data_IF_078409178889
#
_entry.id   IF_078409178889
#
_cell.length_a   1.000
_cell.length_b   1.000
_cell.length_c   1.000
_cell.angle_alpha   90.00
_cell.angle_beta   90.00
_cell.angle_gamma   90.00
#
_symmetry.space_group_name_H-M   'P 1'
#
loop_
_entity.id
_entity.type
_entity.pdbx_description
1 polymer ?
#
# COMPACT_ATOMS: atom_id res chain seq x y z
N UNK A 1 -2.38 -6.06 5.04
CA UNK A 1 -1.59 -6.59 6.32
C UNK A 1 -2.65 -6.64 7.53
N UNK A 2 -4.10 -7.23 7.49
CA UNK A 2 -4.58 -7.55 8.57
C UNK A 2 -4.10 -9.37 8.45
N UNK A 3 -3.56 -9.75 9.24
CA UNK A 3 -3.66 -11.07 9.61
C UNK A 3 -4.91 -11.89 9.58
N UNK A 4 -5.38 -12.49 8.72
CA UNK A 4 -6.66 -13.04 8.39
C UNK A 4 -5.87 -14.12 7.27
N UNK A 5 -5.75 -15.66 7.96
CA UNK A 5 -5.65 -16.52 7.23
C UNK A 5 -6.79 -16.85 6.55
N UNK A 6 -6.74 -17.83 4.83
CA UNK A 6 -7.98 -18.29 4.96
C UNK A 6 -8.06 -19.63 5.55
N UNK A 7 -9.34 -19.94 5.84
CA UNK A 7 -9.77 -20.96 6.35
C UNK A 7 -10.32 -21.71 5.08
N UNK A 8 -9.67 -22.67 4.50
CA UNK A 8 -10.51 -24.02 3.84
C UNK A 8 -9.37 -24.92 3.41
N UNK A 9 -9.24 -25.81 3.19
CA UNK A 9 -9.37 -27.17 2.66
C UNK A 9 -9.58 -28.61 3.53
N UNK A 10 -10.08 -29.12 3.39
CA UNK A 10 -10.37 -30.34 3.97
C UNK A 10 -9.65 -31.45 3.17
N UNK A 11 -9.40 -32.31 4.15
CA UNK A 11 -9.04 -33.77 3.63
C UNK A 11 -9.03 -34.38 2.16
N UNK A 12 -8.02 -34.53 1.48
CA UNK A 12 -8.25 -35.37 0.49
C UNK A 12 -7.28 -36.66 0.89
N UNK A 13 -7.85 -37.73 1.34
CA UNK A 13 -7.73 -39.40 1.01
C UNK A 13 -6.69 -39.35 -0.39
N UNK A 14 -5.41 -39.00 -0.71
CA UNK A 14 -4.97 -39.48 -2.16
C UNK A 14 -3.92 -40.61 -1.55
N UNK A 15 -4.73 -42.27 -2.51
CA UNK A 15 -3.96 -43.72 -2.13
C UNK A 15 -2.56 -43.06 -2.34
N UNK A 16 -1.69 -43.84 -1.88
CA UNK A 16 -0.23 -44.03 -2.32
C UNK A 16 -0.01 -45.02 -3.63
N UNK A 17 -0.34 -44.73 -4.10
CA UNK A 17 0.98 -45.57 -5.78
C UNK A 17 1.95 -45.03 -5.86
N UNK A 18 2.73 -46.49 -6.37
CA UNK A 18 4.21 -46.87 -6.44
C UNK A 18 4.71 -46.49 -7.86
N UNK A 19 5.92 -46.26 -7.88
CA UNK A 19 6.85 -46.50 -8.77
C UNK A 19 6.97 -45.33 -10.12
N UNK A 20 8.51 -44.66 -10.50
CA UNK A 20 10.16 -46.17 -10.84
C UNK A 20 10.48 -44.57 -10.91
N UNK A 21 12.16 -44.96 -10.24
CA UNK A 21 13.01 -44.55 -10.18
C UNK A 21 14.12 -44.43 -11.98
N UNK A 22 15.14 -43.68 -12.37
CA UNK A 22 16.17 -44.01 -12.81
C UNK A 22 16.45 -42.75 -14.32
N UNK A 23 17.12 -41.89 -14.58
CA UNK A 23 18.38 -41.73 -14.51
C UNK A 23 19.58 -41.37 -15.35
N UNK A 24 20.84 -41.11 -14.58
CA UNK A 24 21.48 -40.30 -15.92
C UNK A 24 21.33 -39.29 -16.70
N UNK A 25 22.31 -38.06 -16.51
CA UNK A 25 23.81 -37.72 -16.58
C UNK A 25 24.42 -36.77 -17.35
N UNK A 26 25.38 -36.91 -16.93
CA UNK A 26 26.26 -35.90 -18.15
C UNK A 26 26.10 -33.81 -18.18
N UNK A 27 27.53 -33.11 -18.16
CA UNK A 27 28.33 -33.16 -17.72
C UNK A 27 28.84 -32.42 -18.86
N UNK A 28 29.68 -31.04 -18.96
CA UNK A 28 30.15 -30.28 -19.98
C UNK A 28 30.12 -28.47 -19.62
N UNK A 29 31.59 -28.43 -18.90
CA UNK A 29 32.21 -26.91 -18.47
C UNK A 29 32.74 -26.51 -19.38
N UNK A 30 33.66 -25.29 -20.21
CA UNK A 30 33.19 -24.30 -20.69
C UNK A 30 34.09 -24.19 -22.24
N UNK A 31 34.17 -22.90 -22.36
CA UNK A 31 35.54 -22.16 -22.19
C UNK A 31 35.92 -20.53 -22.10
N UNK A 32 36.13 -19.74 -21.42
CA UNK A 32 36.99 -18.70 -21.07
C UNK A 32 36.85 -17.91 -22.86
N UNK A 33 36.86 -17.02 -22.43
CA UNK A 33 37.94 -15.51 -23.42
C UNK A 33 37.71 -14.09 -22.47
N UNK A 34 39.12 -13.77 -22.69
CA UNK A 34 39.50 -12.86 -21.91
C UNK A 34 39.74 -10.88 -22.40
N UNK A 35 39.90 -10.13 -21.58
CA UNK A 35 40.73 -8.83 -21.57
C UNK A 35 40.73 -7.77 -22.18
N UNK A 36 40.48 -6.87 -21.77
CA UNK A 36 40.44 -5.58 -22.55
C UNK A 36 40.15 -4.61 -21.23
N UNK A 37 41.74 -4.08 -20.84
CA UNK A 37 42.10 -2.71 -20.00
C UNK A 37 42.33 -2.01 -21.12
N UNK A 38 41.80 -0.74 -21.03
CA UNK A 38 42.43 0.56 -21.05
C UNK A 38 41.60 1.59 -20.43
N UNK A 39 42.37 2.55 -19.99
CA UNK A 39 42.16 4.11 -19.18
C UNK A 39 42.18 5.17 -20.17
N UNK A 40 41.72 5.84 -20.34
CA UNK A 40 42.35 7.73 -19.81
C UNK A 40 41.95 8.66 -20.13
N UNK A 41 41.16 9.87 -19.27
CA UNK A 41 41.11 11.07 -19.60
C UNK A 41 39.89 11.62 -20.26
N UNK A 42 39.23 12.77 -18.97
CA UNK A 42 39.02 13.79 -19.54
C UNK A 42 39.82 14.93 -19.55
N UNK A 43 39.18 16.08 -19.70
CA UNK A 43 38.09 16.72 -19.58
C UNK A 43 37.92 17.97 -20.39
N UNK A 44 36.54 18.72 -20.66
CA UNK A 44 36.33 19.91 -21.30
C UNK A 44 34.76 20.62 -20.36
N UNK A 45 35.64 21.59 -19.52
CA UNK A 45 34.40 22.62 -19.10
C UNK A 45 33.51 23.10 -20.11
N UNK A 46 32.19 23.23 -19.97
CA UNK A 46 31.80 24.16 -21.31
C UNK A 46 30.90 25.22 -20.20
N UNK A 47 30.83 26.34 -20.17
CA UNK A 47 30.16 27.30 -19.36
C UNK A 47 28.85 27.47 -20.34
N UNK A 48 27.48 27.39 -19.75
CA UNK A 48 26.24 27.89 -20.48
C UNK A 48 25.42 28.96 -19.97
N UNK A 49 25.63 30.34 -19.82
CA UNK A 49 25.18 31.56 -19.29
C UNK A 49 23.07 31.70 -19.91
N UNK A 50 22.99 31.64 -18.73
CA UNK A 50 21.71 32.47 -18.52
C UNK A 50 21.02 32.50 -19.50
N UNK A 51 19.34 32.45 -19.24
CA UNK A 51 18.39 32.78 -19.41
C UNK A 51 16.59 32.32 -19.66
N UNK A 52 16.51 32.04 -18.43
CA UNK A 52 14.95 31.60 -18.42
C UNK A 52 13.96 33.32 -18.18
N UNK A 53 13.55 32.85 -19.20
CA UNK A 53 12.47 33.70 -19.70
C UNK A 53 11.01 33.00 -19.61
N UNK A 54 10.34 33.86 -18.76
CA UNK A 54 8.97 33.16 -18.38
C UNK A 54 7.91 33.50 -19.79
N UNK A 55 7.13 32.40 -20.00
CA UNK A 55 6.40 32.64 -21.56
C UNK A 55 4.67 32.47 -20.26
N UNK A 56 4.02 33.10 -20.20
CA UNK A 56 2.96 33.78 -20.09
C UNK A 56 2.30 33.12 -21.63
N UNK A 57 1.12 31.83 -21.41
CA UNK A 57 0.66 31.61 -22.98
C UNK A 57 -0.69 32.56 -22.09
N UNK A 58 -1.51 32.64 -23.53
CA UNK A 58 -2.93 33.49 -23.50
C UNK A 58 -3.97 32.97 -22.82
N UNK A 59 -4.59 33.22 -22.27
CA UNK A 59 -6.13 33.27 -22.25
C UNK A 59 -6.99 32.68 -23.08
N UNK A 60 -7.28 31.78 -23.93
CA UNK A 60 -8.85 31.72 -24.36
C UNK A 60 -10.20 32.23 -24.04
N UNK A 61 -10.46 32.99 -25.33
CA UNK A 61 -11.67 33.77 -25.63
C UNK A 61 -13.20 32.81 -25.28
N UNK A 62 -14.51 33.55 -24.35
CA UNK A 62 -15.51 32.68 -24.29
C UNK A 62 -15.94 32.49 -25.40
N UNK A 63 -16.70 31.47 -25.64
CA UNK A 63 -17.91 31.25 -27.18
C UNK A 63 -17.92 29.79 -27.78
N UNK A 64 -18.93 29.42 -26.91
CA UNK A 64 -20.18 28.69 -27.38
C UNK A 64 -20.00 26.78 -27.45
N UNK A 65 -20.85 26.45 -26.59
CA UNK A 65 -21.42 25.01 -26.36
C UNK A 65 -21.27 23.93 -26.74
N UNK A 66 -21.33 23.19 -26.06
CA UNK A 66 -20.96 21.69 -26.17
C UNK A 66 -21.49 20.75 -25.01
N UNK A 67 -22.70 20.87 -24.40
CA UNK A 67 -23.01 19.66 -23.60
C UNK A 67 -22.18 20.05 -21.94
N UNK A 68 -21.72 20.94 -21.32
CA UNK A 68 -21.40 20.22 -19.79
C UNK A 68 -22.35 20.07 -18.85
N UNK A 69 -22.50 18.58 -18.59
CA UNK A 69 -22.87 18.32 -17.74
C UNK A 69 -23.08 19.31 -16.37
N UNK A 70 -23.16 19.27 -15.63
CA UNK A 70 -22.73 20.25 -13.93
C UNK A 70 -21.62 19.76 -13.57
N UNK A 71 -20.49 20.68 -13.21
CA UNK A 71 -19.50 19.92 -13.01
C UNK A 71 -19.79 19.39 -11.33
N UNK A 72 -19.06 18.03 -11.74
CA UNK A 72 -19.51 17.15 -10.67
C UNK A 72 -18.47 17.56 -9.45
N UNK A 73 -18.84 17.99 -8.21
CA UNK A 73 -18.74 18.23 -6.89
C UNK A 73 -17.58 17.70 -6.53
N UNK A 74 -16.82 16.43 -7.06
CA UNK A 74 -15.70 15.82 -7.10
C UNK A 74 -14.83 16.28 -8.18
N UNK A 75 -14.63 16.75 -9.08
CA UNK A 75 -13.89 17.25 -10.24
C UNK A 75 -13.17 18.61 -9.69
N UNK A 76 -14.40 19.54 -9.39
CA UNK A 76 -13.96 20.53 -8.33
C UNK A 76 -13.09 21.06 -7.62
N UNK A 77 -12.98 20.26 -6.85
CA UNK A 77 -12.70 19.41 -5.78
C UNK A 77 -11.09 19.11 -5.35
N UNK A 78 -10.86 18.51 -6.32
CA UNK A 78 -9.31 17.88 -6.44
C UNK A 78 -8.08 18.79 -6.09
N UNK A 79 -7.33 18.69 -4.66
CA UNK A 79 -5.67 19.60 -4.81
C UNK A 79 -4.41 18.68 -5.10
N UNK A 80 -4.96 17.11 -5.94
CA UNK A 80 -3.93 16.89 -6.05
C UNK A 80 -3.29 17.49 -7.18
N UNK A 81 -1.81 17.41 -7.44
CA UNK A 81 -0.98 17.97 -8.43
C UNK A 81 -1.06 17.06 -9.80
N UNK A 82 -1.53 17.22 -10.62
CA UNK A 82 -1.42 16.79 -11.99
C UNK A 82 0.29 16.34 -12.61
N UNK A 83 0.89 16.64 -11.87
CA UNK A 83 2.21 16.68 -12.26
C UNK A 83 2.87 15.61 -11.57
N UNK A 84 3.19 14.05 -11.83
CA UNK A 84 3.53 12.97 -10.96
C UNK A 84 4.85 12.77 -11.53
N UNK A 85 5.61 11.72 -10.59
CA UNK A 85 7.24 11.34 -11.00
C UNK A 85 7.16 9.95 -11.78
N UNK A 86 6.00 10.02 -11.92
CA UNK A 86 5.78 8.26 -13.33
C UNK A 86 5.22 8.51 -14.25
N UNK A 87 5.41 7.74 -15.22
CA UNK A 87 5.16 7.83 -16.34
C UNK A 87 3.38 7.19 -16.83
N UNK A 88 2.46 7.47 -17.27
CA UNK A 88 1.30 6.74 -16.80
C UNK A 88 1.35 5.28 -17.27
N UNK A 89 1.88 5.36 -18.45
CA UNK A 89 1.36 4.07 -19.19
C UNK A 89 2.19 2.78 -18.39
N UNK A 90 3.17 3.07 -16.85
CA UNK A 90 3.76 2.61 -16.50
C UNK A 90 3.37 2.11 -15.34
N UNK A 91 2.20 2.57 -14.47
CA UNK A 91 1.51 2.43 -13.34
C UNK A 91 0.88 1.41 -13.33
N UNK A 92 0.82 0.54 -13.91
CA UNK A 92 -0.48 -0.53 -13.79
C UNK A 92 1.46 -1.71 -13.48
N UNK A 93 2.12 -1.87 -14.63
CA UNK A 93 3.32 -2.18 -14.78
C UNK A 93 4.16 -2.23 -13.16
N UNK A 94 4.09 -0.92 -12.39
CA UNK A 94 4.89 -0.46 -11.59
C UNK A 94 4.70 -1.17 -10.47
N UNK A 95 2.82 -0.95 -10.24
CA UNK A 95 2.04 -1.26 -9.08
C UNK A 95 2.04 -2.89 -9.31
N UNK A 96 2.01 -4.14 -9.76
CA UNK A 96 2.33 -4.95 -10.40
C UNK A 96 3.45 -5.81 -9.90
N UNK A 97 4.89 -5.04 -10.35
CA UNK A 97 6.01 -5.55 -9.63
C UNK A 97 5.81 -5.04 -8.10
N UNK A 98 5.34 -4.18 -7.90
CA UNK A 98 5.14 -3.79 -6.08
C UNK A 98 4.41 -5.00 -5.75
N UNK A 99 3.47 -5.46 -6.23
CA UNK A 99 2.68 -6.53 -5.70
C UNK A 99 2.74 -8.01 -5.62
N UNK A 100 3.21 -8.28 -6.94
CA UNK A 100 3.37 -9.67 -6.93
C UNK A 100 4.87 -10.21 -6.88
N UNK A 101 5.73 -9.15 -6.76
CA UNK A 101 7.60 -9.08 -6.29
C UNK A 101 7.73 -8.75 -4.63
N UNK A 102 6.71 -7.91 -4.26
CA UNK A 102 7.80 -7.20 -2.69
C UNK A 102 6.32 -7.32 -1.63
N UNK A 103 4.97 -6.96 -2.01
CA UNK A 103 3.92 -7.35 -1.18
C UNK A 103 3.31 -9.02 -0.78
N UNK A 104 2.80 -9.34 -1.98
CA UNK A 104 2.45 -11.07 -1.80
C UNK A 104 3.97 -11.91 -0.77
N UNK A 105 4.93 -11.65 -1.52
CA UNK A 105 6.11 -12.70 -0.70
C UNK A 105 5.88 -12.22 0.65
N UNK A 106 5.78 -10.93 0.83
CA UNK A 106 6.67 -10.39 2.41
C UNK A 106 5.25 -10.21 3.05
N UNK A 107 4.07 -10.14 2.74
CA UNK A 107 3.03 -10.21 3.58
C UNK A 107 2.39 -11.46 4.00
N UNK A 108 2.61 -12.38 2.82
CA UNK A 108 1.86 -13.72 2.93
C UNK A 108 2.63 -14.85 3.15
N UNK A 109 4.09 -15.05 2.84
CA UNK A 109 5.32 -15.73 2.88
C UNK A 109 6.39 -15.31 4.11
N UNK A 110 6.32 -14.05 4.20
CA UNK A 110 7.58 -13.73 5.08
C UNK A 110 7.95 -14.49 6.29
N UNK A 111 6.57 -14.47 6.62
CA UNK A 111 6.61 -15.42 8.53
C UNK A 111 7.03 -16.78 8.15
N UNK A 112 6.36 -17.63 7.26
CA UNK A 112 6.91 -18.46 7.00
C UNK A 112 8.75 -19.35 7.02
N UNK A 113 9.21 -18.04 5.55
CA UNK A 113 10.75 -18.03 5.84
C UNK A 113 11.24 -17.57 7.29
N UNK A 114 11.15 -16.73 7.93
CA UNK A 114 11.31 -16.82 9.37
C UNK A 114 11.36 -18.09 10.10
N UNK A 115 10.28 -18.58 10.14
CA UNK A 115 10.00 -19.85 11.09
C UNK A 115 10.99 -20.80 10.52
N UNK A 116 10.94 -21.05 9.18
CA UNK A 116 12.25 -21.99 8.61
C UNK A 116 13.63 -21.40 8.76
N UNK A 117 13.73 -20.04 8.63
CA UNK A 117 15.50 -20.07 9.39
C UNK A 117 15.37 -20.26 10.79
N UNK A 118 14.05 -19.90 11.77
CA UNK A 118 14.38 -19.74 12.95
C UNK A 118 14.52 -21.58 13.34
N UNK A 119 14.38 -22.83 12.48
CA UNK A 119 14.13 -24.08 12.66
C UNK A 119 13.18 -24.10 13.83
N UNK A 120 12.02 -23.24 13.79
CA UNK A 120 10.65 -23.57 14.81
C UNK A 120 9.41 -23.97 14.13
N UNK A 121 8.85 -25.12 14.49
CA UNK A 121 7.56 -25.21 13.49
C UNK A 121 6.26 -24.47 13.95
N UNK A 122 6.55 -23.40 14.88
CA UNK A 122 6.02 -22.36 15.16
C UNK A 122 6.41 -20.92 15.76
N UNK A 123 6.05 -20.03 15.16
CA UNK A 123 6.35 -18.49 16.07
C UNK A 123 5.92 -18.52 17.13
N UNK A 124 6.69 -17.81 18.46
CA UNK A 124 5.30 -17.15 19.42
C UNK A 124 4.98 -15.89 19.21
N UNK A 125 4.40 -15.61 20.01
CA UNK A 125 3.89 -14.25 19.60
C UNK A 125 4.63 -12.69 19.82
N UNK A 126 5.41 -12.73 20.58
CA UNK A 126 6.48 -11.45 20.47
C UNK A 126 7.49 -11.78 19.31
N UNK A 127 8.06 -12.84 18.66
CA UNK A 127 8.57 -13.19 17.64
C UNK A 127 7.83 -12.82 16.16
N UNK A 128 6.55 -13.29 16.42
CA UNK A 128 5.64 -13.27 15.44
C UNK A 128 5.11 -11.82 15.15
N UNK A 129 4.95 -10.97 16.27
CA UNK A 129 5.34 -9.25 16.19
C UNK A 129 6.32 -8.41 15.38
N UNK A 130 7.49 -8.93 16.48
CA UNK A 130 8.83 -8.38 15.72
C UNK A 130 9.08 -8.45 14.79
N UNK A 131 8.75 -9.65 13.73
CA UNK A 131 9.15 -10.43 12.44
C UNK A 131 8.19 -9.72 11.69
N UNK A 132 6.87 -9.46 12.05
CA UNK A 132 5.87 -8.74 11.05
C UNK A 132 6.10 -7.10 10.76
N UNK A 133 6.73 -6.49 11.84
CA UNK A 133 7.21 -5.20 12.08
C UNK A 133 8.47 -5.05 11.28
N UNK A 134 9.49 -5.77 11.24
CA UNK A 134 10.52 -6.19 10.42
C UNK A 134 10.13 -5.76 8.98
N UNK A 135 9.43 -7.27 8.71
CA UNK A 135 9.22 -7.69 7.20
C UNK A 135 8.41 -6.31 6.36
N UNK A 136 7.07 -5.82 7.48
CA UNK A 136 6.84 -4.60 7.05
C UNK A 136 7.53 -3.15 6.17
N UNK A 137 8.75 -3.15 7.61
CA UNK A 137 9.81 -1.95 7.37
C UNK A 137 10.79 -2.05 6.18
N UNK A 138 10.66 -3.68 5.74
CA UNK A 138 11.93 -4.09 4.37
C UNK A 138 10.55 -3.71 3.41
N UNK A 139 9.33 -4.39 3.07
CA UNK A 139 8.36 -3.73 2.48
C UNK A 139 8.22 -2.57 2.23
N UNK A 140 7.82 -1.64 2.59
CA UNK A 140 7.80 -0.08 2.47
C UNK A 140 9.72 -0.04 1.96
N UNK A 141 10.49 -0.02 2.37
CA UNK A 141 12.04 0.09 1.63
C UNK A 141 12.30 -0.18 0.10
N UNK A 142 11.47 -1.78 0.32
CA UNK A 142 11.79 -2.13 -1.26
C UNK A 142 10.71 -1.65 -2.41
N UNK A 143 9.54 -0.98 -1.70
CA UNK A 143 8.48 -0.67 -2.40
C UNK A 143 9.00 1.36 -2.19
N UNK A 144 9.78 1.81 -1.59
CA UNK A 144 9.96 3.04 -2.01
C UNK A 144 11.51 3.25 -2.87
N UNK A 145 12.31 2.07 -3.17
CA UNK A 145 13.12 2.00 -3.91
C UNK A 145 12.68 1.41 -5.40
N UNK A 146 11.51 0.65 -5.39
CA UNK A 146 10.81 0.16 -6.47
C UNK A 146 10.35 1.33 -7.39
N UNK A 147 9.87 2.56 -6.57
CA UNK A 147 8.97 3.68 -7.00
C UNK A 147 9.93 4.74 -7.12
N UNK A 148 11.33 4.64 -6.66
CA UNK A 148 12.37 5.39 -7.07
C UNK A 148 13.14 4.68 -8.66
N UNK A 149 13.19 3.33 -8.64
CA UNK A 149 13.83 3.21 -9.94
C UNK A 149 12.30 2.88 -11.32
N UNK A 150 11.85 2.94 -10.87
CA UNK A 150 10.47 3.57 -12.10
C UNK A 150 10.19 4.89 -12.26
N UNK A 151 10.55 5.56 -11.22
CA UNK A 151 10.38 7.31 -11.38
C UNK A 151 11.08 7.53 -12.78
N UNK A 152 10.44 8.82 -13.53
CA UNK A 152 11.01 9.10 -14.19
C UNK A 152 12.69 10.08 -14.11
N UNK A 153 14.03 10.07 -14.65
CA UNK A 153 14.98 10.09 -14.37
C UNK A 153 15.32 12.00 -14.23
N UNK A 154 15.59 11.89 -13.02
CA UNK A 154 15.63 13.43 -12.26
C UNK A 154 14.12 13.67 -11.41
N UNK A 155 13.91 12.85 -10.77
CA UNK A 155 12.59 13.05 -9.89
C UNK A 155 13.27 12.79 -8.81
N UNK A 156 13.00 13.08 -7.66
CA UNK A 156 13.50 12.47 -6.27
C UNK A 156 12.19 12.00 -5.40
N UNK A 157 11.76 10.99 -5.49
CA UNK A 157 10.87 10.20 -4.69
C UNK A 157 10.52 10.85 -3.27
N UNK A 158 11.88 10.67 -2.74
CA UNK A 158 11.67 11.03 -1.39
C UNK A 158 11.30 12.66 -1.00
N UNK A 159 11.84 13.41 -1.99
CA UNK A 159 11.10 14.55 -1.68
C UNK A 159 9.78 15.27 -1.97
N UNK A 160 9.43 13.59 -2.99
CA UNK A 160 7.92 14.25 -3.51
C UNK A 160 7.29 13.52 -2.42
N UNK A 161 7.11 12.80 -1.74
CA UNK A 161 6.51 12.25 -0.60
C UNK A 161 6.50 13.26 0.87
N UNK A 162 7.79 14.18 1.21
CA UNK A 162 8.27 14.97 2.03
C UNK A 162 7.14 16.32 1.89
N UNK A 163 6.63 16.65 0.46
CA UNK A 163 6.18 17.30 -0.07
C UNK A 163 4.99 17.24 0.03
N UNK A 164 4.14 15.74 -0.09
CA UNK A 164 2.91 15.36 0.71
C UNK A 164 2.76 14.98 1.84
N UNK A 165 3.77 15.42 2.76
CA UNK A 165 3.51 15.12 4.53
C UNK A 165 3.35 16.87 4.84
N UNK A 166 3.63 18.16 4.23
CA UNK A 166 3.59 19.04 4.38
C UNK A 166 2.40 19.39 4.86
N UNK A 167 1.97 20.14 6.12
CA UNK A 167 0.63 20.47 6.82
C UNK A 167 0.17 22.08 6.08
N UNK A 168 0.63 22.30 5.66
CA UNK A 168 0.35 23.99 5.41
C UNK A 168 -1.62 23.92 5.24
N UNK A 169 -1.84 23.19 4.84
CA UNK A 169 -3.60 23.10 4.79
C UNK A 169 -4.75 22.62 6.06
N UNK A 170 -5.47 22.57 6.33
CA UNK A 170 -6.45 22.37 7.38
C UNK A 170 -7.13 20.80 7.52
N UNK A 171 -5.89 20.02 7.45
CA UNK A 171 -6.34 18.76 7.39
C UNK A 171 -6.80 17.94 8.35
N UNK A 172 -7.37 18.59 9.53
CA UNK A 172 -7.67 18.24 10.85
C UNK A 172 -9.30 18.00 10.69
N UNK A 173 -9.91 18.98 9.74
CA UNK A 173 -11.23 19.28 9.49
C UNK A 173 -11.83 17.92 8.44
N UNK A 174 -10.70 17.43 7.29
CA UNK A 174 -11.00 16.44 6.72
C UNK A 174 -10.65 14.75 7.75
N UNK A 175 -9.79 15.09 8.19
CA UNK A 175 -9.43 13.80 9.33
C UNK A 175 -10.56 13.77 10.29
N UNK A 176 -11.05 14.52 11.23
CA UNK A 176 -12.18 13.97 12.29
C UNK A 176 -13.60 14.21 11.18
N UNK A 177 -14.21 14.96 10.30
CA UNK A 177 -15.30 14.10 9.45
C UNK A 177 -15.03 12.53 8.75
N UNK A 178 -13.85 12.26 8.20
CA UNK A 178 -13.79 11.26 8.10
C UNK A 178 -13.67 9.78 8.81
N UNK A 179 -12.76 10.47 9.84
CA UNK A 179 -13.37 9.71 10.88
C UNK A 179 -14.43 8.83 11.59
N UNK A 180 -15.25 10.20 11.87
CA UNK A 180 -16.39 9.98 12.29
C UNK A 180 -17.29 9.39 11.59
N UNK A 181 -17.09 9.53 10.05
CA UNK A 181 -18.02 8.75 8.93
C UNK A 181 -17.78 7.27 9.09
N UNK A 182 -16.70 6.89 9.14
CA UNK A 182 -15.82 5.90 9.01
C UNK A 182 -16.30 4.94 10.12
N UNK A 183 -16.08 5.20 11.01
CA UNK A 183 -16.77 5.07 12.52
C UNK A 183 -18.11 4.77 12.50
N UNK A 184 -19.05 5.92 11.88
CA UNK A 184 -20.58 5.50 11.81
C UNK A 184 -20.70 4.92 10.86
N UNK A 185 -20.28 4.62 9.75
CA UNK A 185 -20.17 3.39 8.49
C UNK A 185 -19.96 1.73 9.24
N UNK A 186 -19.00 1.41 9.88
CA UNK A 186 -18.58 0.83 10.66
C UNK A 186 -19.39 0.15 11.72
N UNK A 187 -19.86 0.80 12.50
CA UNK A 187 -21.00 0.16 13.54
C UNK A 187 -22.13 -0.01 12.90
N UNK A 188 -22.82 0.99 11.47
CA UNK A 188 -23.81 0.22 10.99
C UNK A 188 -23.64 -0.62 10.29
N UNK A 189 -22.33 -1.48 9.71
CA UNK A 189 -22.04 -2.60 8.90
C UNK A 189 -22.26 -3.59 9.80
N UNK A 190 -21.85 -3.39 11.42
CA UNK A 190 -21.40 -4.80 12.34
C UNK A 190 -23.00 -4.78 13.00
N UNK A 191 -23.72 -4.09 13.16
CA UNK A 191 -25.16 -3.58 13.36
C UNK A 191 -25.73 -5.02 12.35
N UNK A 192 -25.56 -4.45 11.11
CA UNK A 192 -26.12 -5.14 10.19
C UNK A 192 -25.99 -6.78 10.10
N UNK A 193 -24.51 -6.82 9.99
CA UNK A 193 -23.80 -8.04 10.12
C UNK A 193 -24.18 -9.13 11.17
N UNK A 194 -24.59 -8.55 12.42
CA UNK A 194 -24.64 -9.50 13.20
C UNK A 194 -25.99 -9.77 13.37
N UNK A 195 -27.26 -9.10 12.70
CA UNK A 195 -28.77 -9.36 12.61
C UNK A 195 -28.70 -10.27 11.17
N UNK A 196 -27.60 -10.33 10.10
CA UNK A 196 -28.63 -11.08 9.39
C UNK A 196 -26.95 -12.55 9.02
N UNK A 197 -25.78 -12.41 9.56
CA UNK A 197 -25.49 -13.21 9.69
C UNK A 197 -24.78 -14.10 10.95
N UNK A 198 -25.17 -13.36 12.12
CA UNK A 198 -24.90 -13.80 13.09
C UNK A 198 -23.59 -13.59 13.74
N UNK A 199 -23.50 -13.63 15.47
CA UNK A 199 -22.08 -12.96 15.81
C UNK A 199 -20.90 -13.85 14.78
N UNK A 200 -19.94 -13.48 14.22
CA UNK A 200 -18.81 -14.08 14.08
C UNK A 200 -17.35 -13.59 15.45
N UNK A 201 -16.98 -14.55 15.39
CA UNK A 201 -15.75 -13.92 16.50
C UNK A 201 -14.11 -13.15 15.27
N UNK A 202 -15.01 -11.99 15.19
CA UNK A 202 -14.16 -11.12 14.26
C UNK A 202 -12.58 -11.29 14.23
N UNK A 203 -11.70 -11.97 15.34
CA UNK A 203 -10.21 -11.47 15.08
C UNK A 203 -9.54 -12.71 15.29
N UNK A 204 -8.62 -12.60 14.17
CA UNK A 204 -7.73 -13.43 14.05
C UNK A 204 -7.33 -14.46 15.40
N UNK A 205 -6.75 -15.58 15.11
CA UNK A 205 -6.14 -16.38 16.46
C UNK A 205 -4.67 -15.66 16.73
N UNK A 206 -4.06 -15.55 15.26
CA UNK A 206 -2.66 -15.15 15.93
C UNK A 206 -3.05 -13.77 16.53
N UNK A 207 -3.80 -12.87 15.92
CA UNK A 207 -4.26 -11.80 17.15
C UNK A 207 -4.41 -11.80 18.23
N UNK A 208 -5.31 -12.82 18.70
CA UNK A 208 -5.81 -13.11 19.43
C UNK A 208 -4.34 -13.14 20.85
N UNK A 209 -4.09 -14.37 20.24
CA UNK A 209 -2.53 -15.12 21.10
C UNK A 209 -1.53 -13.97 20.96
N UNK A 210 -1.39 -12.42 20.30
CA UNK A 210 -0.23 -11.76 20.38
C UNK A 210 -0.66 -10.76 21.94
N UNK A 211 -2.55 -10.63 21.77
CA UNK A 211 -2.58 -9.57 22.69
C UNK A 211 -3.09 -10.45 23.82
N UNK A 212 -3.25 -11.62 23.96
CA UNK A 212 -3.14 -12.62 25.23
C UNK A 212 -1.37 -12.67 25.78
N UNK A 213 -0.72 -12.57 25.31
CA UNK A 213 0.65 -12.97 25.55
C UNK A 213 1.12 -11.50 26.52
N UNK A 214 1.82 -10.77 26.26
CA UNK A 214 2.72 -9.91 27.24
C UNK A 214 2.51 -8.44 26.90
N UNK A 215 2.51 -7.41 28.13
CA UNK A 215 2.58 -6.02 28.15
C UNK A 215 3.00 -5.65 26.27
N UNK A 216 4.24 -5.93 26.54
CA UNK A 216 5.12 -5.43 25.53
C UNK A 216 4.45 -6.00 23.92
N UNK A 217 3.92 -7.64 23.94
CA UNK A 217 3.51 -7.40 22.23
C UNK A 217 2.16 -7.35 22.31
N UNK A 218 1.71 -6.84 23.34
CA UNK A 218 0.43 -5.59 23.19
C UNK A 218 0.85 -4.72 22.34
N UNK A 219 2.10 -3.74 23.09
CA UNK A 219 2.55 -2.85 22.53
C UNK A 219 2.89 -2.59 21.05
N UNK A 220 3.56 -3.38 20.80
CA UNK A 220 4.56 -3.77 19.66
C UNK A 220 3.30 -3.99 18.48
N UNK A 221 2.13 -4.67 18.65
CA UNK A 221 1.07 -4.61 18.26
C UNK A 221 0.53 -3.82 17.79
N UNK A 222 0.09 -2.76 18.95
CA UNK A 222 -0.37 -1.52 18.56
C UNK A 222 0.32 -0.67 17.51
N UNK A 223 1.79 -0.99 17.71
CA UNK A 223 2.67 0.01 16.89
C UNK A 223 2.38 -0.08 15.80
N UNK A 224 2.49 -1.74 15.45
CA UNK A 224 2.21 -2.78 13.78
C UNK A 224 1.10 -2.07 13.08
N UNK A 225 0.03 -1.96 13.58
CA UNK A 225 -1.13 -2.03 13.21
C UNK A 225 -2.04 -0.53 13.38
N UNK A 226 -1.07 0.40 13.98
CA UNK A 226 -1.67 1.69 14.07
C UNK A 226 -0.62 2.71 13.59
N UNK A 227 0.33 2.35 13.08
CA UNK A 227 1.24 3.27 12.72
C UNK A 227 2.31 2.41 11.56
N UNK A 228 2.86 1.91 11.55
CA UNK A 228 3.44 0.75 10.64
C UNK A 228 3.30 0.10 9.53
N UNK A 229 1.75 -0.21 9.92
CA UNK A 229 0.71 -0.71 8.48
C UNK A 229 0.27 0.08 7.86
N UNK A 230 -0.09 1.19 8.27
CA UNK A 230 -0.68 2.83 8.13
C UNK A 230 0.29 3.48 6.86
N UNK A 231 1.24 3.03 7.81
CA UNK A 231 2.47 4.28 6.92
C UNK A 231 2.71 3.78 5.99
N UNK A 232 2.69 2.25 5.64
CA UNK A 232 3.28 1.66 4.01
C UNK A 232 1.95 1.65 3.56
N UNK A 233 0.96 1.46 3.70
CA UNK A 233 -0.04 1.62 2.83
C UNK A 233 -1.12 2.65 2.47
N UNK A 234 -0.60 3.56 3.30
CA UNK A 234 -1.03 5.29 3.15
C UNK A 234 0.08 5.72 1.87
N UNK A 235 1.31 5.42 1.83
CA UNK A 235 2.27 5.53 1.22
C UNK A 235 2.21 5.22 -0.54
N UNK A 236 1.30 3.10 -0.18
CA UNK A 236 1.87 2.66 -1.69
C UNK A 236 0.29 3.44 -2.32
N UNK A 237 -0.90 3.57 -1.86
CA UNK A 237 -2.32 3.52 -2.26
C UNK A 237 -2.66 4.73 -2.46
N UNK A 238 -2.27 5.62 -1.53
CA UNK A 238 -2.75 7.14 -1.75
C UNK A 238 -1.63 8.18 -2.56
N UNK A 239 -0.06 8.00 -1.68
CA UNK A 239 0.62 8.63 -2.03
C UNK A 239 0.98 8.28 -4.15
N UNK A 240 1.24 7.27 -3.84
CA UNK A 240 1.74 6.45 -5.39
C UNK A 240 0.21 6.15 -6.47
N UNK A 241 -0.27 5.06 -5.90
CA UNK A 241 -1.12 4.85 -6.88
C UNK A 241 -2.62 5.61 -7.18
N UNK A 242 -3.43 5.71 -6.16
CA UNK A 242 -4.53 7.34 -6.10
C UNK A 242 -4.15 8.18 -7.27
N UNK A 243 -3.02 8.45 -6.40
CA UNK A 243 -2.09 9.64 -6.87
C UNK A 243 -1.96 9.62 -8.51
N UNK A 244 -1.32 9.00 -9.33
CA UNK A 244 -1.06 8.81 -10.15
C UNK A 244 -2.34 7.99 -11.48
N UNK A 245 -3.07 7.55 -10.56
CA UNK A 245 -4.21 7.12 -11.38
C UNK A 245 -5.41 8.87 -11.57
N UNK A 246 -4.94 9.32 -10.69
CA UNK A 246 -5.83 10.64 -10.21
C UNK A 246 -5.04 11.69 -11.80
N UNK A 247 -3.86 11.61 -12.50
CA UNK A 247 -3.78 12.47 -13.30
C UNK A 247 -4.03 12.07 -14.66
N UNK A 248 -4.41 11.02 -14.76
CA UNK A 248 -5.24 10.11 -16.34
C UNK A 248 -6.41 9.58 -15.79
N UNK A 249 -7.17 10.01 -15.40
CA UNK A 249 -8.44 9.95 -14.57
C UNK A 249 -9.72 10.74 -14.06
N UNK A 250 -10.39 11.00 -13.37
CA UNK A 250 -11.79 11.49 -13.10
C UNK A 250 -10.95 11.00 -11.73
N UNK A 251 -11.43 12.00 -10.83
CA UNK A 251 -10.87 11.97 -9.40
C UNK A 251 -12.07 10.68 -8.56
N UNK A 252 -13.26 10.68 -8.67
CA UNK A 252 -13.99 9.68 -8.52
C UNK A 252 -13.50 8.30 -9.15
N UNK A 253 -13.16 8.34 -10.34
CA UNK A 253 -12.52 6.66 -10.33
C UNK A 253 -11.81 6.20 -10.14
N UNK A 254 -10.62 7.36 -9.58
CA UNK A 254 -9.48 6.86 -9.35
C UNK A 254 -9.32 6.47 -7.69
N UNK A 255 -10.27 7.41 -7.06
CA UNK A 255 -10.72 6.72 -6.08
C UNK A 255 -11.12 5.42 -5.36
N UNK A 256 -12.40 5.08 -6.29
CA UNK A 256 -12.93 3.67 -6.58
C UNK A 256 -12.04 2.92 -7.06
N UNK A 257 -11.24 3.04 -7.96
CA UNK A 257 -10.16 1.94 -8.67
C UNK A 257 -9.37 1.73 -7.41
N UNK A 258 -8.56 2.69 -6.96
CA UNK A 258 -7.40 2.40 -5.84
C UNK A 258 -7.79 1.75 -4.83
N UNK A 259 -8.91 2.05 -4.23
CA UNK A 259 -9.77 1.42 -2.64
C UNK A 259 -9.70 0.46 -3.25
N UNK A 260 -10.54 -0.11 -4.83
CA UNK A 260 -10.66 -1.38 -4.75
C UNK A 260 -9.42 -2.58 -4.86
N UNK A 261 -8.34 -1.82 -5.66
CA UNK A 261 -7.51 -2.37 -5.07
C UNK A 261 -6.54 -2.79 -3.88
N UNK A 262 -6.62 -1.76 -3.16
CA UNK A 262 -6.59 -1.89 -1.77
C UNK A 262 -6.77 -2.85 -0.97
N UNK A 263 -8.31 -3.04 -1.04
CA UNK A 263 -9.08 -4.13 -0.82
C UNK A 263 -8.62 -5.42 -0.91
N UNK A 264 -8.53 -5.67 -2.54
CA UNK A 264 -8.26 -7.09 -3.29
C UNK A 264 -6.67 -7.64 -2.07
N UNK A 265 -6.40 -6.84 -2.44
CA UNK A 265 -4.36 -6.81 -1.70
C UNK A 265 -4.42 -7.24 -0.68
N UNK A 266 -5.45 -6.98 0.58
CA UNK A 266 -5.68 -7.84 1.63
C UNK A 266 -5.85 -9.51 1.55
N UNK A 267 -6.35 -9.74 0.36
CA UNK A 267 -6.96 -10.98 0.13
C UNK A 267 -7.80 -12.12 1.18
N UNK A 268 -8.40 -10.59 1.43
CA UNK A 268 -10.01 -11.24 2.69
C UNK A 268 -11.01 -11.03 2.21
N UNK A 269 -11.94 -12.00 1.89
CA UNK A 269 -13.05 -12.21 1.50
C UNK A 269 -13.99 -11.16 2.65
N UNK A 270 -13.66 -11.94 4.09
CA UNK A 270 -14.43 -11.15 5.26
C UNK A 270 -14.42 -9.47 5.52
N UNK A 271 -13.30 -8.96 4.52
CA UNK A 271 -13.00 -7.51 5.46
C UNK A 271 -13.44 -7.21 4.16
N UNK A 272 -13.54 -7.19 2.91
CA UNK A 272 -13.33 -7.03 2.02
C UNK A 272 -14.04 -5.60 1.92
N UNK A 273 -15.89 -5.58 2.18
CA UNK A 273 -16.42 -4.36 2.03
C UNK A 273 -15.64 -3.14 2.83
N UNK A 274 -15.58 -3.64 4.23
CA UNK A 274 -14.93 -2.67 4.98
C UNK A 274 -13.83 -1.97 4.80
N UNK A 275 -12.90 -2.86 4.46
CA UNK A 275 -11.42 -2.32 3.49
C UNK A 275 -11.33 -1.93 2.47
N UNK A 276 -12.88 -1.64 1.56
CA UNK A 276 -13.07 -0.69 0.65
C UNK A 276 -13.40 0.59 1.26
N UNK A 277 -14.35 1.01 2.35
CA UNK A 277 -15.17 1.91 2.77
C UNK A 277 -13.83 2.38 3.43
N UNK A 278 -12.77 1.72 4.00
CA UNK A 278 -11.53 2.81 4.36
C UNK A 278 -10.68 3.07 3.10
N UNK A 279 -11.00 2.53 2.61
CA UNK A 279 -10.25 2.88 1.36
C UNK A 279 -10.59 4.19 0.64
N UNK A 280 -11.85 4.14 0.71
CA UNK A 280 -12.42 5.37 -0.47
C UNK A 280 -12.34 6.50 0.54
N UNK A 281 -12.80 6.81 2.10
CA UNK A 281 -12.84 7.89 3.17
C UNK A 281 -11.77 8.19 3.15
N UNK A 282 -10.19 7.09 3.14
CA UNK A 282 -8.90 8.09 2.95
C UNK A 282 -8.37 8.51 2.19
N UNK A 283 -9.00 7.52 0.95
CA UNK A 283 -8.22 8.54 -0.31
C UNK A 283 -9.48 9.74 -0.88
N UNK A 284 -10.35 9.96 -0.26
CA UNK A 284 -11.28 11.18 -0.26
C UNK A 284 -10.73 12.21 0.01
N UNK A 285 -10.22 12.10 1.70
CA UNK A 285 -9.62 12.77 2.73
C UNK A 285 -8.41 13.46 2.07
N UNK A 286 -7.32 12.50 1.68
CA UNK A 286 -6.33 12.47 1.20
C UNK A 286 -6.43 14.15 -0.51
N UNK A 287 -7.48 13.20 -1.28
CA UNK A 287 -8.01 14.40 -2.58
C UNK A 287 -7.93 15.41 -2.41
N UNK A 288 -9.30 15.88 -0.84
CA UNK A 288 -9.40 16.93 -0.27
C UNK A 288 -8.41 17.55 0.62
N UNK A 289 -7.32 17.29 0.78
CA UNK A 289 -6.40 17.81 1.90
C UNK A 289 -5.07 18.03 0.90
N UNK A 290 -4.78 17.14 0.07
CA UNK A 290 -3.49 17.01 -0.64
C UNK A 290 -2.21 16.23 0.08
N UNK A 291 -2.83 16.34 1.69
CA UNK A 291 -1.76 15.41 2.65
C UNK A 291 -2.25 14.15 2.62
N UNK A 292 -1.30 13.55 3.17
CA UNK A 292 -1.03 12.12 3.55
C UNK A 292 -1.50 12.23 5.10
N UNK A 293 -0.95 13.04 6.05
CA UNK A 293 -1.01 13.10 6.97
C UNK A 293 -2.99 13.18 7.21
N UNK A 294 -3.40 13.58 6.76
CA UNK A 294 -5.04 13.41 6.74
C UNK A 294 -5.52 11.78 7.03
N UNK A 295 -5.05 10.93 5.75
CA UNK A 295 -5.25 9.62 5.02
C UNK A 295 -4.92 8.94 6.56
N UNK A 296 -3.42 8.89 6.90
CA UNK A 296 -2.91 8.00 7.93
C UNK A 296 -3.13 8.36 9.22
N UNK A 297 -3.63 9.67 9.64
CA UNK A 297 -4.33 10.17 11.12
C UNK A 297 -5.90 9.09 10.89
N UNK A 298 -6.63 9.16 9.72
CA UNK A 298 -7.99 8.57 9.81
C UNK A 298 -7.73 7.14 9.97
N UNK A 299 -6.80 6.44 8.92
CA UNK A 299 -6.33 4.86 9.30
C UNK A 299 -5.97 4.60 10.15
N UNK A 300 -4.98 4.92 11.08
CA UNK A 300 -4.59 4.81 12.56
C UNK A 300 -5.43 5.13 13.64
N UNK A 301 -6.17 6.07 13.69
CA UNK A 301 -7.59 5.86 14.34
C UNK A 301 -8.27 4.62 14.30
N UNK A 302 -8.56 4.32 13.28
CA UNK A 302 -9.45 3.68 13.08
C UNK A 302 -8.99 2.01 13.60
N UNK A 303 -7.68 1.90 12.78
CA UNK A 303 -6.57 0.73 13.39
C UNK A 303 -6.53 0.37 14.79
N UNK A 304 -6.69 2.09 15.42
CA UNK A 304 -6.53 1.79 16.96
C UNK A 304 -7.62 1.47 18.06
N UNK A 305 -8.75 2.17 16.89
CA UNK A 305 -9.97 1.85 17.79
C UNK A 305 -10.47 0.28 18.16
N UNK A 306 -10.23 -0.08 16.56
CA UNK A 306 -10.65 -2.13 16.39
C UNK A 306 -9.93 -2.52 17.38
N UNK A 307 -8.61 -2.24 17.44
CA UNK A 307 -7.79 -3.03 18.37
C UNK A 307 -7.64 -2.55 19.99
N UNK A 308 -8.40 -1.26 20.18
CA UNK A 308 -9.24 -1.40 21.63
C UNK A 308 -9.87 -2.08 21.74
N UNK A 309 -11.32 -1.91 20.79
CA UNK A 309 -12.03 -3.26 21.03
C UNK A 309 -11.55 -4.71 21.16
N UNK A 310 -10.98 -5.14 20.78
CA UNK A 310 -9.84 -6.31 20.64
C UNK A 310 -9.68 -6.46 21.83
N UNK A 311 -9.19 -5.71 22.56
CA UNK A 311 -8.31 -5.66 24.15
C UNK A 311 -9.78 -5.65 24.73
N UNK A 312 -10.68 -4.95 24.60
CA UNK A 312 -11.65 -5.39 25.62
C UNK A 312 -12.75 -6.60 25.79
N UNK A 313 -12.71 -6.92 24.84
CA UNK A 313 -13.66 -8.60 24.76
C UNK A 313 -12.70 -9.52 24.84
#
# INVERSE_FOLDING_TARGET
MLLIAPAAASRIHLLRSRRVGGGGGGGGAPPTFAVGVDALTGPQLRSLSSSFSCACSPLPSPGDDGKDGAPNLFDESSILSPVIPWEVDDIWRTYAGYFFIVHMPLSFGGLGVVAKVLNCSSLNPMTTVISTITLQLVELTLALSLLQYTAIPGHDVQAYFVGKVSTQRNWINAAVLGFGLLMTLVLITSIVADKLIGPEDAYDPTLKDILSDSPTSKLLCFVLYSVVAPLSEETIYRGFLLTALSSSMKMRDAIMISSLVFSVAHLSGASFIQLFVVGCITGLAYCRTGTLVSSFTIHSLYNAAILFMALLS
#
